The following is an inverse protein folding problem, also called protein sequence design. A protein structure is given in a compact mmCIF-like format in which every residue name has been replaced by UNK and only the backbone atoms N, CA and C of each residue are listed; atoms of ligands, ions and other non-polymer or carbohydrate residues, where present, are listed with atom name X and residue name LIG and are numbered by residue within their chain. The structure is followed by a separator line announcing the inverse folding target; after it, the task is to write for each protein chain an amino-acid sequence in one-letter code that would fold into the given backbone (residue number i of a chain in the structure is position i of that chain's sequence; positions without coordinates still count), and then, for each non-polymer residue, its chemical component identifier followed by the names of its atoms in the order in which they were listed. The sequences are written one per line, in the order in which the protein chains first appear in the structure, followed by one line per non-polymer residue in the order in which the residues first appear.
data_IF_823460980778
#
_entry.id   IF_823460980778
#
_cell.length_a   1.000
_cell.length_b   1.000
_cell.length_c   1.000
_cell.angle_alpha   90.00
_cell.angle_beta   90.00
_cell.angle_gamma   90.00
#
_symmetry.space_group_name_H-M   'P 1'
#
loop_
_entity.id
_entity.type
_entity.pdbx_description
1 polymer ?
#
# COMPACT_ATOMS: atom_id res chain seq x y z
N UNK A 1 16.22 -9.47 -18.14
CA UNK A 1 16.14 -10.54 -17.31
C UNK A 1 14.76 -10.91 -17.08
N UNK A 2 14.06 -12.18 -17.42
CA UNK A 2 12.94 -12.36 -17.28
C UNK A 2 13.18 -13.89 -16.72
N UNK A 3 12.46 -14.16 -15.39
CA UNK A 3 12.03 -15.00 -14.44
C UNK A 3 10.46 -15.27 -14.40
N UNK A 4 10.37 -16.69 -15.36
CA UNK A 4 9.11 -17.42 -15.69
C UNK A 4 9.04 -18.33 -14.82
N UNK A 5 7.76 -18.57 -14.17
CA UNK A 5 7.70 -20.12 -13.71
C UNK A 5 6.18 -20.47 -13.95
N UNK A 6 5.75 -21.19 -14.27
CA UNK A 6 4.20 -21.67 -14.87
C UNK A 6 3.57 -21.75 -13.63
N UNK A 7 3.88 -22.22 -12.57
CA UNK A 7 3.62 -22.63 -10.87
C UNK A 7 3.53 -21.63 -9.90
N UNK A 8 4.66 -21.58 -9.50
CA UNK A 8 5.10 -20.48 -8.33
C UNK A 8 6.55 -19.93 -8.56
N UNK A 9 6.71 -19.25 -7.82
CA UNK A 9 7.85 -18.75 -7.12
C UNK A 9 8.29 -18.50 -5.73
N UNK A 10 8.84 -19.55 -4.85
CA UNK A 10 9.06 -19.34 -3.53
C UNK A 10 10.01 -18.92 -2.86
N UNK A 11 10.42 -17.88 -1.89
CA UNK A 11 11.66 -17.58 -1.82
C UNK A 11 11.65 -17.76 0.03
N UNK A 12 12.29 -18.68 0.38
CA UNK A 12 12.76 -18.88 1.81
C UNK A 12 13.73 -18.19 2.33
N UNK A 13 14.15 -17.22 3.46
CA UNK A 13 15.05 -16.33 3.43
C UNK A 13 14.47 -15.69 4.90
N UNK A 14 15.76 -15.26 5.33
CA UNK A 14 15.36 -14.58 7.18
C UNK A 14 15.08 -13.12 6.37
N UNK A 15 15.80 -12.51 4.97
CA UNK A 15 15.55 -10.92 4.46
C UNK A 15 15.24 -11.46 3.75
N UNK A 16 14.28 -10.68 2.67
CA UNK A 16 14.11 -10.25 1.10
C UNK A 16 14.08 -8.63 1.16
N UNK A 17 14.75 -8.09 0.48
CA UNK A 17 15.22 -7.16 -0.21
C UNK A 17 14.98 -6.62 -1.72
N UNK A 18 14.07 -6.18 -2.11
CA UNK A 18 13.28 -5.95 -3.84
C UNK A 18 14.07 -4.13 -4.46
N UNK A 19 15.16 -3.87 -4.58
CA UNK A 19 15.66 -2.94 -5.10
C UNK A 19 15.19 -2.61 -6.94
N UNK A 20 14.14 -1.85 -7.12
CA UNK A 20 13.82 -1.39 -8.33
C UNK A 20 12.82 -0.15 -8.85
N UNK A 21 12.98 0.48 -10.01
CA UNK A 21 12.76 1.94 -9.73
C UNK A 21 11.42 1.61 -10.05
N UNK A 22 10.14 0.52 -10.20
CA UNK A 22 8.81 0.23 -9.95
C UNK A 22 8.74 -1.24 -9.81
N UNK A 23 7.98 -1.35 -8.69
CA UNK A 23 7.57 -2.75 -8.61
C UNK A 23 6.36 -2.53 -9.54
N UNK A 24 5.59 -3.50 -9.79
CA UNK A 24 3.62 -3.79 -9.92
C UNK A 24 3.87 -5.04 -9.37
N UNK A 25 2.44 -5.07 -9.14
CA UNK A 25 1.42 -6.55 -8.69
C UNK A 25 0.16 -6.25 -9.52
N UNK A 26 -0.22 -7.05 -10.13
CA UNK A 26 -1.14 -7.46 -10.69
C UNK A 26 -2.50 -7.64 -9.75
N UNK A 27 -2.30 -8.98 -9.15
CA UNK A 27 -3.03 -9.64 -8.74
C UNK A 27 -2.98 -9.18 -6.90
N UNK A 28 -3.87 -10.23 -6.46
CA UNK A 28 -4.05 -10.13 -4.82
C UNK A 28 -2.58 -10.08 -4.01
N UNK A 29 -2.67 -9.35 -2.97
CA UNK A 29 -1.60 -9.34 -1.97
C UNK A 29 -1.89 -9.58 -0.39
N UNK A 30 -1.85 -10.58 0.20
CA UNK A 30 -1.49 -11.06 1.30
C UNK A 30 -0.19 -10.38 2.08
N UNK A 31 -0.40 -9.42 3.14
CA UNK A 31 0.69 -8.59 3.95
C UNK A 31 0.70 -9.41 5.52
N UNK A 32 1.36 -10.09 5.85
CA UNK A 32 1.63 -10.21 7.45
C UNK A 32 2.43 -9.43 8.15
N UNK A 33 1.84 -8.96 9.20
CA UNK A 33 2.78 -7.60 10.22
C UNK A 33 2.61 -6.62 9.45
N UNK A 34 3.47 -5.29 10.30
CA UNK A 34 3.24 -4.14 10.09
C UNK A 34 4.11 -3.89 8.62
N UNK A 35 3.70 -2.60 7.74
CA UNK A 35 3.31 -2.17 6.99
C UNK A 35 4.01 -0.34 7.28
N UNK A 36 5.34 -0.16 6.78
CA UNK A 36 5.73 0.93 6.79
C UNK A 36 5.71 2.17 5.17
N UNK A 37 5.39 2.42 4.73
CA UNK A 37 4.66 3.44 3.68
C UNK A 37 5.72 4.28 3.93
N UNK A 38 6.39 5.29 3.23
CA UNK A 38 7.56 6.60 2.76
C UNK A 38 7.76 6.99 1.32
N UNK A 39 7.97 8.12 0.97
CA UNK A 39 8.63 8.49 0.05
C UNK A 39 7.79 8.89 -0.96
N UNK A 40 6.37 8.80 -0.68
CA UNK A 40 5.04 9.20 -1.81
C UNK A 40 3.91 9.40 -1.08
N UNK A 41 2.50 9.46 -2.02
CA UNK A 41 0.99 9.10 -1.06
C UNK A 41 0.65 7.57 -1.66
N UNK A 42 -0.07 6.80 -0.26
CA UNK A 42 -0.13 5.51 -0.44
C UNK A 42 -1.89 5.76 -1.12
N UNK A 43 -2.15 5.42 -2.20
CA UNK A 43 -3.52 5.51 -2.84
C UNK A 43 -4.24 4.10 -2.87
N UNK A 44 -5.59 4.01 -2.75
CA UNK A 44 -6.25 2.86 -3.24
C UNK A 44 -7.68 3.32 -4.10
N UNK A 45 -8.12 3.36 -4.89
CA UNK A 45 -9.11 3.48 -5.53
C UNK A 45 -9.36 5.19 -5.34
N UNK A 46 -8.23 6.18 -5.53
CA UNK A 46 -7.67 7.14 -6.27
C UNK A 46 -8.21 8.09 -4.57
N UNK A 47 -8.22 7.02 -3.45
CA UNK A 47 -8.15 7.50 -2.18
C UNK A 47 -6.69 7.76 -1.39
N UNK A 48 -6.21 8.99 -1.15
CA UNK A 48 -5.02 9.04 -0.71
C UNK A 48 -4.63 8.42 1.03
N UNK A 49 -4.36 7.52 1.75
CA UNK A 49 -4.71 7.01 2.82
C UNK A 49 -4.42 7.95 4.07
N UNK A 50 -3.05 8.94 4.01
CA UNK A 50 -2.57 10.00 4.73
C UNK A 50 -3.22 11.20 4.33
N UNK A 51 -4.48 11.56 3.67
CA UNK A 51 -5.03 12.52 2.80
C UNK A 51 -6.44 12.61 2.87
N UNK A 52 -7.24 11.45 3.09
CA UNK A 52 -8.68 11.24 3.07
C UNK A 52 -9.33 11.98 4.02
N UNK A 53 -10.49 12.23 3.30
CA UNK A 53 -11.43 13.38 4.64
C UNK A 53 -13.40 12.24 4.20
N UNK A 54 -13.56 12.02 5.41
CA UNK A 54 -14.96 11.90 5.31
C UNK A 54 -16.19 12.48 5.34
N UNK A 55 -17.14 12.85 4.14
CA UNK A 55 -18.61 13.45 3.99
C UNK A 55 -19.52 13.14 4.94
N UNK A 56 -20.43 13.43 5.48
CA UNK A 56 -21.58 12.86 6.18
C UNK A 56 -21.97 12.74 7.56
N UNK A 57 -20.71 13.86 8.21
CA UNK A 57 -20.56 14.04 9.54
C UNK A 57 -20.77 15.65 10.06
N UNK A 58 -22.81 15.81 10.63
CA UNK A 58 -23.14 17.54 10.76
C UNK A 58 -21.57 18.29 10.84
N UNK A 59 -21.17 19.47 10.24
CA UNK A 59 -20.11 20.45 10.09
C UNK A 59 -20.59 21.70 11.45
N UNK A 60 -20.26 20.71 12.28
CA UNK A 60 -20.13 22.01 13.51
C UNK A 60 -18.65 22.33 13.83
N UNK A 61 -18.24 23.06 13.01
CA UNK A 61 -16.78 23.79 13.32
C UNK A 61 -15.50 23.22 13.19
N UNK A 62 -15.70 21.45 13.11
CA UNK A 62 -14.24 20.47 13.43
C UNK A 62 -14.12 19.85 11.89
N UNK A 63 -13.33 20.49 11.99
CA UNK A 63 -12.83 19.39 10.69
C UNK A 63 -12.56 18.15 11.15
N UNK A 64 -13.24 16.99 10.36
CA UNK A 64 -12.87 15.60 10.65
C UNK A 64 -11.47 15.77 10.66
N UNK A 65 -11.01 15.08 11.90
CA UNK A 65 -9.72 14.84 11.53
C UNK A 65 -8.79 14.41 10.34
N UNK A 66 -7.95 14.80 10.69
CA UNK A 66 -6.87 14.14 9.46
C UNK A 66 -7.12 12.66 9.89
N UNK A 67 -6.50 11.73 9.10
CA UNK A 67 -6.14 10.04 8.66
C UNK A 67 -5.89 9.99 9.86
N UNK A 68 -6.34 9.54 11.37
CA UNK A 68 -5.81 9.32 12.57
C UNK A 68 -4.87 7.67 12.50
#
# INVERSE_FOLDING_TARGET
MVIEAADNITMKTSEFVLEADRTRINSEVVINGGVTQGGGAMSSNGIVVDAHQHTGVLKGGDTTGGPV
#
